data_IF_930135679673
#
_entry.id   IF_930135679673
#
_cell.length_a   1.000
_cell.length_b   1.000
_cell.length_c   1.000
_cell.angle_alpha   90.00
_cell.angle_beta   90.00
_cell.angle_gamma   90.00
#
_symmetry.space_group_name_H-M   'P 1'
#
loop_
_entity.id
_entity.type
_entity.pdbx_description
1 polymer ?
#
# COMPACT_ATOMS: atom_id res chain seq x y z
N UNK A 1 15.88 -54.56 70.21
CA UNK A 1 14.95 -54.12 68.88
C UNK A 1 14.28 -53.31 68.61
N UNK A 2 13.65 -52.69 69.35
CA UNK A 2 13.01 -51.14 69.68
C UNK A 2 13.51 -49.65 69.35
N UNK A 3 14.70 -49.59 69.79
CA UNK A 3 15.40 -48.64 69.52
C UNK A 3 16.12 -48.58 67.94
N UNK A 4 16.40 -49.44 67.50
CA UNK A 4 17.18 -49.16 65.94
C UNK A 4 15.64 -48.98 65.03
N UNK A 5 14.56 -50.10 65.29
CA UNK A 5 13.34 -49.60 64.24
C UNK A 5 12.68 -47.58 64.43
N UNK A 6 13.04 -47.40 65.71
CA UNK A 6 12.77 -45.99 65.88
C UNK A 6 13.83 -45.11 65.12
N UNK A 7 15.07 -45.32 65.22
CA UNK A 7 15.91 -44.57 64.33
C UNK A 7 15.79 -44.92 63.07
N UNK A 8 15.56 -45.88 62.46
CA UNK A 8 15.37 -46.29 60.99
C UNK A 8 13.79 -44.95 60.77
N UNK A 9 12.75 -45.49 61.45
CA UNK A 9 11.61 -44.62 61.16
C UNK A 9 12.02 -43.03 61.33
N UNK A 10 12.56 -42.70 62.21
CA UNK A 10 13.62 -40.84 62.19
C UNK A 10 14.32 -40.43 61.06
N UNK A 11 14.98 -41.66 60.79
CA UNK A 11 16.02 -41.77 59.28
C UNK A 11 14.66 -41.36 57.59
N UNK A 12 14.04 -42.39 57.73
CA UNK A 12 12.73 -42.38 56.51
C UNK A 12 12.02 -41.12 56.59
N UNK A 13 11.14 -40.45 57.64
CA UNK A 13 10.53 -39.28 57.90
C UNK A 13 11.47 -38.43 57.36
N UNK A 14 12.78 -38.06 57.81
CA UNK A 14 13.43 -36.91 57.55
C UNK A 14 13.93 -36.92 55.97
N UNK A 15 13.69 -38.27 55.48
CA UNK A 15 14.48 -38.43 54.00
C UNK A 15 13.31 -37.84 53.18
N UNK A 16 12.12 -38.39 53.39
CA UNK A 16 10.57 -38.47 52.53
C UNK A 16 10.77 -36.86 52.93
N UNK A 17 10.77 -36.00 53.93
CA UNK A 17 10.49 -34.65 53.97
C UNK A 17 11.42 -33.59 52.93
N UNK A 18 12.67 -34.27 53.29
CA UNK A 18 13.93 -33.44 52.46
C UNK A 18 13.65 -34.11 50.83
N UNK A 19 13.17 -34.79 50.74
CA UNK A 19 12.93 -35.31 49.36
C UNK A 19 11.80 -34.69 48.68
N UNK A 20 10.58 -34.47 49.40
CA UNK A 20 9.24 -33.61 48.47
C UNK A 20 9.96 -32.01 48.86
N UNK A 21 10.88 -31.72 49.68
CA UNK A 21 11.14 -30.56 49.66
C UNK A 21 11.93 -29.81 48.14
N UNK A 22 13.00 -31.23 48.10
CA UNK A 22 13.75 -30.43 47.24
C UNK A 22 13.04 -30.86 45.78
N UNK A 23 11.98 -31.72 45.61
CA UNK A 23 11.43 -31.98 44.63
C UNK A 23 10.38 -30.71 44.09
N UNK A 24 9.74 -30.16 45.20
CA UNK A 24 8.89 -29.00 45.16
C UNK A 24 9.93 -28.06 44.66
N UNK A 25 10.95 -27.36 45.11
CA UNK A 25 11.78 -26.26 44.38
C UNK A 25 12.73 -26.63 43.70
N UNK A 26 13.09 -27.67 43.48
CA UNK A 26 13.16 -27.80 41.38
C UNK A 26 11.89 -28.07 40.57
N UNK A 27 10.91 -28.05 41.18
CA UNK A 27 9.87 -28.39 39.91
C UNK A 27 9.19 -26.87 39.82
N UNK A 28 9.09 -26.06 40.99
CA UNK A 28 8.92 -24.34 40.94
C UNK A 28 10.21 -23.62 40.25
N UNK A 29 11.24 -23.76 40.07
CA UNK A 29 12.35 -23.40 39.15
C UNK A 29 11.99 -23.84 37.47
N UNK A 30 12.02 -25.00 37.56
CA UNK A 30 11.98 -25.41 36.36
C UNK A 30 10.14 -24.36 35.69
N UNK A 31 9.25 -24.46 36.49
CA UNK A 31 8.20 -23.83 36.11
C UNK A 31 8.23 -22.12 35.90
N UNK A 32 8.93 -21.54 36.53
CA UNK A 32 9.24 -20.22 36.76
C UNK A 32 10.28 -19.92 35.39
N UNK A 33 11.56 -20.89 35.09
CA UNK A 33 12.20 -20.20 34.03
C UNK A 33 11.54 -20.69 32.36
N UNK A 34 10.63 -21.40 32.65
CA UNK A 34 9.74 -21.84 31.42
C UNK A 34 8.69 -20.83 31.54
N UNK A 35 8.30 -20.40 32.13
CA UNK A 35 7.14 -19.06 32.28
C UNK A 35 8.09 -17.80 31.88
N UNK A 36 9.09 -17.59 32.70
CA UNK A 36 10.04 -16.10 31.87
C UNK A 36 10.19 -16.92 30.48
N UNK A 37 11.12 -17.67 30.08
CA UNK A 37 10.92 -18.08 28.64
C UNK A 37 9.42 -17.94 27.02
N UNK A 38 9.09 -18.53 28.21
CA UNK A 38 7.28 -18.14 27.12
C UNK A 38 7.11 -16.94 26.91
N UNK A 39 7.36 -15.67 28.27
CA UNK A 39 7.05 -14.46 28.30
C UNK A 39 7.89 -13.85 27.47
N UNK A 40 9.05 -13.66 27.37
CA UNK A 40 10.12 -13.46 26.28
C UNK A 40 9.95 -13.76 24.73
N UNK A 41 9.51 -14.80 24.72
CA UNK A 41 9.47 -15.38 23.58
C UNK A 41 8.37 -14.56 22.82
N UNK A 42 6.81 -14.73 23.97
CA UNK A 42 5.77 -13.39 23.29
C UNK A 42 6.19 -11.97 23.61
N UNK A 43 6.55 -11.95 23.64
CA UNK A 43 7.04 -10.27 23.62
C UNK A 43 8.09 -9.76 22.77
N UNK A 44 8.68 -10.80 22.20
CA UNK A 44 9.79 -10.82 20.88
C UNK A 44 8.81 -11.02 19.75
N UNK A 45 7.52 -11.96 19.19
CA UNK A 45 6.59 -12.34 18.62
C UNK A 45 5.70 -11.02 18.49
N UNK A 46 5.16 -10.05 19.59
CA UNK A 46 4.50 -8.89 19.27
C UNK A 46 5.64 -7.83 18.94
N UNK A 47 6.48 -7.33 19.09
CA UNK A 47 7.65 -6.68 18.69
C UNK A 47 7.71 -6.74 17.32
N UNK A 48 7.84 -7.68 16.61
CA UNK A 48 7.93 -8.39 15.11
C UNK A 48 6.77 -7.73 14.36
N UNK A 49 5.26 -8.39 15.30
CA UNK A 49 4.16 -8.20 14.80
C UNK A 49 3.83 -6.62 14.66
N UNK A 50 4.22 -5.59 15.60
CA UNK A 50 4.41 -4.28 15.54
C UNK A 50 5.00 -3.92 14.62
N UNK A 51 6.13 -4.67 14.35
CA UNK A 51 7.24 -4.10 13.26
C UNK A 51 6.38 -4.82 11.91
N UNK A 52 5.69 -5.56 11.26
CA UNK A 52 5.33 -6.00 10.26
C UNK A 52 3.79 -4.99 10.55
N UNK A 53 3.06 -4.87 11.12
CA UNK A 53 2.38 -3.78 10.91
C UNK A 53 2.43 -2.24 10.40
N UNK A 54 3.52 -1.73 10.57
CA UNK A 54 4.10 -0.21 10.48
C UNK A 54 4.53 -0.92 8.89
N UNK A 55 5.31 -1.94 8.26
CA UNK A 55 5.62 -1.97 6.98
C UNK A 55 4.43 -2.06 6.45
N UNK A 56 3.33 -3.11 6.64
CA UNK A 56 2.45 -3.03 5.86
C UNK A 56 1.98 -1.85 5.85
N UNK A 57 1.20 -0.85 6.82
CA UNK A 57 0.84 0.57 6.97
C UNK A 57 1.69 1.67 6.06
N UNK A 58 3.23 1.54 5.95
CA UNK A 58 3.82 2.40 4.98
C UNK A 58 3.58 1.40 3.52
N UNK A 59 3.57 0.63 3.40
CA UNK A 59 3.24 0.22 1.74
C UNK A 59 1.82 0.39 1.48
N UNK A 60 0.87 0.11 1.84
CA UNK A 60 -0.38 0.70 1.79
C UNK A 60 -0.44 2.15 1.31
N UNK A 61 0.09 3.22 1.67
CA UNK A 61 0.13 4.56 1.59
C UNK A 61 0.90 4.82 0.73
N UNK A 62 1.85 4.04 0.15
CA UNK A 62 2.63 4.05 -0.71
C UNK A 62 2.26 3.83 -2.31
N UNK A 63 1.23 2.39 -2.36
CA UNK A 63 0.14 2.07 -2.84
C UNK A 63 -0.39 2.67 -3.69
N UNK A 64 -1.43 3.85 -2.60
CA UNK A 64 -2.38 4.79 -2.68
C UNK A 64 -1.82 5.84 -3.31
N UNK A 65 -0.76 6.68 -3.10
CA UNK A 65 -0.02 7.33 -3.67
C UNK A 65 0.32 7.36 -5.28
N UNK A 66 1.03 6.00 -5.25
CA UNK A 66 1.38 5.46 -6.82
C UNK A 66 0.48 5.34 -7.30
N UNK A 67 -0.67 4.82 -6.95
CA UNK A 67 -2.19 4.71 -8.08
C UNK A 67 -3.00 5.92 -8.09
N UNK A 68 -2.56 7.11 -7.39
CA UNK A 68 -2.84 8.32 -7.39
C UNK A 68 -2.35 8.97 -8.60
N UNK A 69 -1.05 9.10 -8.72
CA UNK A 69 -0.45 9.36 -9.86
C UNK A 69 -0.93 8.61 -11.04
N UNK A 70 -0.35 7.69 -10.88
CA UNK A 70 -1.05 6.28 -12.40
C UNK A 70 -2.23 6.81 -12.73
N UNK A 71 -3.12 7.49 -11.93
CA UNK A 71 -4.54 8.12 -12.57
C UNK A 71 -4.43 9.56 -13.02
N UNK A 72 -3.60 10.38 -12.54
CA UNK A 72 -3.21 11.47 -12.86
C UNK A 72 -2.77 11.27 -14.32
N UNK A 73 -2.04 10.50 -14.22
CA UNK A 73 -1.33 10.40 -16.02
C UNK A 73 -2.61 9.36 -16.85
N UNK A 74 -3.06 9.07 -16.56
CA UNK A 74 -4.12 8.58 -17.38
C UNK A 74 -4.97 9.55 -17.70
N UNK A 75 -5.39 10.39 -16.73
CA UNK A 75 -6.36 11.71 -16.96
C UNK A 75 -5.67 12.74 -18.43
N UNK A 76 -4.35 12.86 -17.87
CA UNK A 76 -3.89 13.99 -18.39
C UNK A 76 -3.66 13.13 -19.66
N UNK A 77 -3.43 11.71 -20.35
CA UNK A 77 -3.26 11.23 -21.67
C UNK A 77 -4.64 10.92 -22.36
N UNK A 78 -5.49 11.07 -21.59
CA UNK A 78 -7.06 11.21 -22.08
C UNK A 78 -7.28 12.62 -22.87
N UNK A 79 -6.90 13.63 -21.76
CA UNK A 79 -6.94 14.61 -22.26
C UNK A 79 -6.75 14.98 -23.67
N UNK A 80 -5.16 14.61 -23.42
CA UNK A 80 -3.95 14.98 -24.70
C UNK A 80 -4.39 14.00 -26.19
N UNK A 81 -5.14 13.15 -25.66
CA UNK A 81 -5.77 12.33 -27.11
C UNK A 81 -7.21 12.48 -27.83
N UNK A 82 -8.44 13.24 -26.75
CA UNK A 82 -9.27 14.23 -26.74
C UNK A 82 -8.66 15.43 -27.86
N UNK A 83 -8.24 16.03 -27.73
CA UNK A 83 -7.34 17.18 -27.92
C UNK A 83 -6.76 17.05 -29.78
N UNK A 84 -6.44 15.55 -29.67
CA UNK A 84 -5.72 15.45 -31.00
C UNK A 84 -6.96 14.81 -31.91
N UNK A 85 -8.06 13.88 -31.79
CA UNK A 85 -8.97 13.43 -32.15
C UNK A 85 -9.67 14.76 -32.53
N UNK A 86 -9.63 15.95 -31.71
CA UNK A 86 -10.33 16.91 -32.27
C UNK A 86 -10.16 17.88 -33.26
N UNK A 87 -8.53 17.91 -33.41
CA UNK A 87 -8.04 18.29 -34.91
C UNK A 87 -8.16 17.71 -35.97
N UNK A 88 -7.59 16.49 -35.26
CA UNK A 88 -7.96 15.12 -36.70
C UNK A 88 -9.27 15.64 -37.05
N UNK A 89 -10.31 15.50 -36.72
CA UNK A 89 -11.49 15.59 -37.16
C UNK A 89 -11.73 17.16 -37.99
N UNK A 90 -11.11 17.98 -36.74
CA UNK A 90 -11.41 19.55 -37.93
C UNK A 90 -10.29 19.92 -39.12
N UNK A 91 -9.22 19.44 -39.11
CA UNK A 91 -8.17 19.15 -39.85
C UNK A 91 -9.14 18.25 -41.05
N UNK A 92 -9.75 17.00 -40.85
CA UNK A 92 -10.01 16.59 -41.75
C UNK A 92 -11.70 16.72 -42.31
N UNK A 93 -12.11 17.62 -41.71
CA UNK A 93 -13.36 18.50 -42.57
C UNK A 93 -13.07 19.63 -43.47
N UNK A 94 -11.76 20.03 -42.99
CA UNK A 94 -11.58 21.24 -43.82
C UNK A 94 -10.80 20.43 -45.03
N UNK A 95 -9.95 19.67 -45.53
CA UNK A 95 -9.00 18.80 -46.47
C UNK A 95 -9.27 17.79 -47.04
N UNK A 96 -10.10 16.78 -46.51
CA UNK A 96 -11.11 16.23 -47.42
C UNK A 96 -11.78 17.27 -48.60
N UNK A 97 -12.96 18.02 -48.59
CA UNK A 97 -13.91 18.25 -49.30
C UNK A 97 -12.44 19.48 -50.18
N UNK A 98 -11.71 19.98 -49.81
CA UNK A 98 -10.22 20.63 -50.68
C UNK A 98 -9.58 19.30 -51.43
N UNK A 99 -9.45 18.38 -51.62
CA UNK A 99 -8.68 17.17 -52.33
C UNK A 99 -9.89 16.97 -53.64
N UNK A 100 -10.87 16.80 -53.02
CA UNK A 100 -12.14 16.97 -54.14
C UNK A 100 -12.38 18.35 -54.70
N UNK A 101 -11.08 19.08 -54.72
CA UNK A 101 -11.47 20.38 -55.47
C UNK A 101 -12.67 21.55 -54.93
N UNK A 102 -13.17 21.12 -53.64
CA UNK A 102 -13.97 22.30 -53.41
C UNK A 102 -12.84 22.99 -52.33
N UNK A 103 -12.46 24.47 -52.73
CA UNK A 103 -11.52 24.65 -51.52
C UNK A 103 -12.21 25.82 -50.47
N UNK A 104 -13.65 25.95 -50.47
CA UNK A 104 -14.16 26.99 -50.01
C UNK A 104 -13.74 26.97 -48.36
N UNK A 105 -14.49 25.75 -47.45
CA UNK A 105 -14.19 25.71 -46.41
C UNK A 105 -12.77 25.49 -45.96
N UNK A 106 -11.78 25.68 -47.16
CA UNK A 106 -10.43 25.28 -46.35
C UNK A 106 -10.22 26.88 -46.27
N UNK A 107 -10.68 27.69 -47.26
CA UNK A 107 -10.25 28.85 -47.60
C UNK A 107 -10.70 29.97 -46.24
N UNK A 108 -12.23 29.70 -45.90
CA UNK A 108 -12.68 29.96 -44.56
C UNK A 108 -12.11 30.12 -43.29
N UNK A 109 -11.14 28.92 -43.49
CA UNK A 109 -10.75 28.10 -42.57
C UNK A 109 -9.55 28.86 -42.21
N UNK A 110 -8.66 28.82 -43.11
CA UNK A 110 -7.40 29.97 -43.11
C UNK A 110 -7.92 31.68 -42.57
N UNK A 111 -8.90 31.93 -43.18
CA UNK A 111 -8.86 33.59 -43.46
C UNK A 111 -9.42 33.67 -41.58
N UNK A 112 -10.03 33.02 -41.03
CA UNK A 112 -10.01 33.15 -39.79
C UNK A 112 -8.66 32.69 -38.87
N UNK A 113 -8.29 31.69 -39.33
CA UNK A 113 -6.96 31.63 -38.48
C UNK A 113 -5.78 32.50 -38.57
N UNK A 114 -5.71 33.13 -39.80
CA UNK A 114 -4.92 34.47 -39.69
C UNK A 114 -5.90 35.56 -38.80
N UNK A 115 -6.96 35.98 -39.13
CA UNK A 115 -7.40 37.06 -38.38
C UNK A 115 -7.19 36.93 -37.04
N UNK A 116 -7.69 35.27 -36.01
CA UNK A 116 -7.26 34.92 -34.87
C UNK A 116 -5.71 35.47 -34.86
N UNK A 117 -4.64 34.83 -35.26
CA UNK A 117 -3.51 35.34 -35.22
C UNK A 117 -2.83 37.50 -35.22
N UNK A 118 -3.97 37.87 -35.85
CA UNK A 118 -3.79 39.30 -35.96
C UNK A 118 -4.57 39.80 -34.40
N UNK A 119 -5.39 39.60 -33.83
CA UNK A 119 -6.42 40.35 -33.30
C UNK A 119 -6.12 39.58 -31.67
N UNK A 120 -5.30 38.18 -31.51
CA UNK A 120 -5.31 37.40 -29.73
C UNK A 120 -6.25 36.62 -30.49
N UNK A 121 -6.27 35.74 -29.17
CA UNK A 121 -7.32 34.48 -29.08
C UNK A 121 -8.46 35.21 -28.92
N UNK A 122 -8.98 36.01 -28.27
CA UNK A 122 -10.34 36.23 -27.77
C UNK A 122 -11.68 36.09 -28.54
N UNK A 123 -11.04 36.06 -30.08
CA UNK A 123 -12.58 36.05 -30.89
C UNK A 123 -12.57 34.87 -31.90
N UNK A 124 -12.06 33.88 -31.72
CA UNK A 124 -11.61 32.57 -32.39
C UNK A 124 -12.43 31.31 -31.65
N UNK A 125 -13.95 31.11 -30.99
CA UNK A 125 -13.94 30.28 -30.20
C UNK A 125 -15.22 30.03 -30.84
N UNK A 126 -15.87 30.01 -32.51
CA UNK A 126 -16.86 30.23 -32.79
C UNK A 126 -16.67 29.16 -34.15
N UNK A 127 -16.07 27.43 -33.88
CA UNK A 127 -16.12 26.49 -34.94
C UNK A 127 -16.94 25.59 -34.36
N UNK A 128 -18.01 25.64 -35.25
CA UNK A 128 -19.14 25.30 -35.36
C UNK A 128 -18.74 23.79 -34.79
N UNK A 129 -19.83 23.58 -34.15
CA UNK A 129 -19.41 21.53 -33.15
C UNK A 129 -20.54 20.84 -34.36
N UNK A 130 -20.08 20.28 -35.05
CA UNK A 130 -20.90 19.39 -35.85
C UNK A 130 -21.42 18.55 -34.81
#
# INVERSE_FOLDING_TARGET
MASVKALLCRGISKLIVLTNTVTLTVGTAIIWDNHRGRNHAANHLDTKFDGVKADISHLEKKVEADSSDVKADISRVEKKLEDCQWIIGVNGHHTIPALDRDKKLMREWLQRHECCKQHGSEDCESIPKA
#
